data_IF_670415460244
#
_entry.id   IF_670415460244
#
_cell.length_a   1.000
_cell.length_b   1.000
_cell.length_c   1.000
_cell.angle_alpha   90.00
_cell.angle_beta   90.00
_cell.angle_gamma   90.00
#
_symmetry.space_group_name_H-M   'P 1'
#
loop_
_entity.id
_entity.type
_entity.pdbx_description
1 polymer ?
#
# COMPACT_ATOMS: atom_id res chain seq x y z
N UNK A 1 12.19 1.23 -13.11
CA UNK A 1 10.85 1.85 -12.22
C UNK A 1 11.54 1.20 -10.74
N UNK A 2 10.84 1.63 -9.38
CA UNK A 2 11.03 1.83 -7.93
C UNK A 2 10.80 0.35 -7.41
N UNK A 3 9.61 -0.52 -8.13
CA UNK A 3 9.47 -1.93 -7.56
C UNK A 3 10.49 -2.59 -6.75
N UNK A 4 11.70 -2.61 -7.74
CA UNK A 4 12.67 -3.84 -7.07
C UNK A 4 13.05 -3.45 -5.88
N UNK A 5 13.63 -1.25 -5.89
CA UNK A 5 14.30 -0.52 -4.32
C UNK A 5 13.52 -0.81 -3.10
N UNK A 6 11.90 -0.84 -3.92
CA UNK A 6 10.75 -1.04 -2.74
C UNK A 6 10.93 -2.47 -1.95
N UNK A 7 10.70 -3.58 -3.13
CA UNK A 7 11.10 -4.61 -2.51
C UNK A 7 12.10 -5.20 -1.51
N UNK A 8 13.45 -4.91 -2.11
CA UNK A 8 14.53 -5.26 -1.00
C UNK A 8 14.19 -4.42 -0.28
N UNK A 9 14.05 -3.17 0.13
CA UNK A 9 13.28 -2.30 1.13
C UNK A 9 12.53 -3.55 1.93
N UNK A 10 11.53 -3.92 1.65
CA UNK A 10 10.24 -4.53 2.75
C UNK A 10 11.12 -5.57 3.13
N UNK A 11 11.73 -6.62 2.44
CA UNK A 11 12.50 -7.69 2.75
C UNK A 11 13.82 -7.43 4.19
N UNK A 12 14.97 -6.55 4.05
CA UNK A 12 15.71 -6.02 4.67
C UNK A 12 14.83 -5.36 5.79
N UNK A 13 13.79 -5.17 5.72
CA UNK A 13 13.20 -4.67 7.21
C UNK A 13 12.59 -6.02 8.21
N UNK A 14 12.74 -7.31 7.17
CA UNK A 14 12.30 -8.50 8.07
C UNK A 14 11.23 -8.99 7.90
N UNK A 15 9.81 -8.52 6.60
CA UNK A 15 8.67 -8.65 6.51
C UNK A 15 9.20 -9.88 5.33
N UNK A 16 8.47 -10.53 5.29
CA UNK A 16 7.82 -11.54 4.47
C UNK A 16 7.10 -11.47 3.29
N UNK A 17 7.30 -11.54 2.04
CA UNK A 17 5.68 -11.56 1.23
C UNK A 17 5.39 -13.01 0.79
N UNK A 18 4.42 -13.09 1.09
CA UNK A 18 4.20 -14.60 0.88
C UNK A 18 2.42 -14.57 -0.41
N UNK A 19 2.23 -13.40 -1.02
CA UNK A 19 1.97 -13.32 -2.41
C UNK A 19 2.50 -12.18 -2.74
N UNK A 20 2.10 -12.18 -4.58
CA UNK A 20 2.77 -11.12 -5.09
C UNK A 20 2.08 -10.99 -6.39
N UNK A 21 1.46 -10.27 -7.08
CA UNK A 21 0.59 -10.11 -8.47
C UNK A 21 0.77 -8.82 -9.01
N UNK A 22 1.05 -8.66 -10.55
CA UNK A 22 0.65 -7.50 -10.98
C UNK A 22 -0.49 -7.48 -11.42
N UNK A 23 -1.55 -6.24 -11.32
CA UNK A 23 -2.85 -6.01 -11.96
C UNK A 23 -2.48 -4.30 -12.56
N UNK A 24 -3.76 -4.51 -13.21
CA UNK A 24 -3.61 -3.26 -13.83
C UNK A 24 -5.68 -3.08 -13.85
N UNK A 25 -5.81 -2.19 -12.73
CA UNK A 25 -7.22 -1.79 -12.45
C UNK A 25 -7.73 -0.93 -13.12
N UNK A 26 -9.39 -1.49 -13.24
CA UNK A 26 -10.12 -0.44 -13.81
C UNK A 26 -10.01 0.81 -13.20
N UNK A 27 -10.98 1.84 -13.82
CA UNK A 27 -11.38 2.91 -13.00
C UNK A 27 -12.24 2.59 -12.10
N UNK A 28 -13.38 1.57 -12.40
CA UNK A 28 -14.40 0.61 -11.06
C UNK A 28 -14.01 0.12 -10.54
N UNK A 29 -12.82 -0.91 -10.43
CA UNK A 29 -11.93 -1.58 -9.80
C UNK A 29 -11.31 -1.09 -8.41
N UNK A 30 -10.88 0.36 -8.91
CA UNK A 30 -10.37 0.85 -8.40
C UNK A 30 -11.38 1.87 -7.49
N UNK A 31 -12.53 2.54 -7.56
CA UNK A 31 -13.47 2.88 -6.92
C UNK A 31 -13.79 2.20 -6.15
N UNK A 32 -14.22 0.76 -6.08
CA UNK A 32 -14.56 -0.42 -4.95
C UNK A 32 -13.30 -0.54 -4.08
N UNK A 33 -12.53 -1.01 -4.49
CA UNK A 33 -11.06 -0.89 -3.71
C UNK A 33 -10.88 0.26 -2.56
N UNK A 34 -11.00 1.30 -3.32
CA UNK A 34 -10.92 3.02 -2.48
C UNK A 34 -12.38 3.29 -1.98
N UNK A 35 -13.16 2.54 -1.96
CA UNK A 35 -14.95 3.15 -1.27
C UNK A 35 -14.90 4.06 0.01
N UNK A 36 -13.85 3.28 0.98
CA UNK A 36 -13.90 3.43 2.42
C UNK A 36 -13.37 5.04 2.56
N UNK A 37 -13.00 5.18 0.94
CA UNK A 37 -12.05 6.84 1.26
C UNK A 37 -13.29 7.85 0.21
N UNK A 38 -13.98 7.51 -0.06
CA UNK A 38 -15.24 8.65 -0.80
C UNK A 38 -15.77 9.36 0.38
N UNK A 39 -15.33 10.71 -0.04
CA UNK A 39 -15.82 11.96 0.77
C UNK A 39 -15.34 11.75 2.71
N UNK A 40 -14.45 11.03 2.38
CA UNK A 40 -13.37 11.24 3.76
C UNK A 40 -12.48 11.84 3.26
N UNK A 41 -12.15 11.65 1.88
CA UNK A 41 -10.32 12.34 1.75
C UNK A 41 -10.90 13.39 0.47
N UNK A 42 -9.85 14.31 0.21
CA UNK A 42 -10.69 15.01 -0.81
C UNK A 42 -9.30 14.77 -1.41
N UNK A 43 -8.65 13.99 -1.92
CA UNK A 43 -7.85 13.54 -3.14
C UNK A 43 -8.23 12.26 -3.99
N UNK A 44 -9.48 11.98 -3.31
CA UNK A 44 -10.50 10.62 -3.63
C UNK A 44 -10.58 10.49 -5.24
N UNK A 45 -10.72 11.54 -5.84
CA UNK A 45 -10.62 11.43 -7.46
C UNK A 45 -9.48 11.28 -8.21
N UNK A 46 -8.56 11.49 -7.58
CA UNK A 46 -6.89 11.54 -7.83
C UNK A 46 -6.30 10.45 -7.65
N UNK A 47 -6.94 9.76 -6.53
CA UNK A 47 -6.47 8.62 -6.17
C UNK A 47 -7.29 7.49 -7.33
N UNK A 48 -8.11 7.15 -7.86
CA UNK A 48 -9.17 6.71 -8.45
C UNK A 48 -8.25 7.04 -10.00
N UNK A 49 -7.85 8.05 -10.63
CA UNK A 49 -7.10 8.29 -11.90
C UNK A 49 -5.39 7.51 -10.95
N UNK A 50 -5.07 7.81 -10.30
CA UNK A 50 -3.90 7.35 -10.37
C UNK A 50 -3.55 5.74 -10.55
N UNK A 51 -5.03 5.03 -9.68
CA UNK A 51 -4.60 3.72 -9.28
C UNK A 51 -5.41 2.66 -10.73
N UNK A 52 -5.72 3.53 -11.69
CA UNK A 52 -6.45 3.46 -12.75
C UNK A 52 -4.97 3.64 -14.20
N UNK A 53 -4.06 4.45 -13.79
CA UNK A 53 -3.17 4.98 -14.69
C UNK A 53 -2.82 3.99 -15.49
N UNK A 54 -2.25 2.94 -14.58
CA UNK A 54 -0.82 1.94 -14.99
C UNK A 54 -0.80 0.51 -14.53
N UNK A 55 -0.09 -0.25 -14.39
CA UNK A 55 0.17 -1.18 -13.71
C UNK A 55 0.80 -1.16 -12.08
N UNK A 56 -0.28 -1.75 -11.78
CA UNK A 56 0.06 -1.99 -9.83
C UNK A 56 0.72 -3.56 -9.59
N UNK A 57 1.69 -3.45 -8.71
CA UNK A 57 1.92 -5.03 -7.97
C UNK A 57 1.03 -4.70 -6.31
N UNK A 58 0.52 -5.94 -6.46
CA UNK A 58 -0.06 -6.05 -5.19
C UNK A 58 0.49 -7.49 -4.42
N UNK A 59 1.10 -6.90 -3.02
CA UNK A 59 1.74 -8.01 -2.34
C UNK A 59 0.96 -8.15 -0.78
N UNK A 60 1.28 -9.50 -0.83
CA UNK A 60 0.33 -9.76 0.74
C UNK A 60 1.62 -9.91 1.71
N UNK A 61 1.64 -9.03 2.74
CA UNK A 61 2.74 -9.04 3.68
C UNK A 61 2.52 -9.80 5.49
N UNK A 62 3.74 -10.68 5.68
CA UNK A 62 3.71 -11.25 6.64
C UNK A 62 4.63 -10.59 7.38
N UNK A 63 4.74 -10.26 8.98
CA UNK A 63 5.63 -10.29 9.56
C UNK A 63 6.51 -11.43 9.67
N UNK A 64 7.65 -11.85 9.47
CA UNK A 64 8.82 -12.93 9.81
C UNK A 64 9.21 -13.07 11.27
N UNK A 65 8.81 -12.59 12.06
CA UNK A 65 9.37 -12.74 13.47
C UNK A 65 7.92 -13.19 13.89
N UNK A 66 8.15 -13.69 15.82
CA UNK A 66 7.39 -14.39 16.15
C UNK A 66 5.37 -14.16 16.52
N UNK A 67 4.44 -14.45 16.39
CA UNK A 67 3.00 -14.95 15.85
C UNK A 67 2.44 -13.83 17.49
N UNK A 68 2.99 -13.08 17.73
CA UNK A 68 3.03 -11.99 18.95
C UNK A 68 3.14 -10.56 18.38
N UNK A 69 3.57 -10.50 17.08
CA UNK A 69 3.82 -8.93 16.48
C UNK A 69 2.80 -8.64 15.68
N UNK A 70 2.05 -7.85 15.66
CA UNK A 70 0.96 -6.76 15.05
C UNK A 70 1.59 -6.44 13.68
N UNK A 71 1.97 -7.36 12.56
CA UNK A 71 1.70 -6.89 10.86
C UNK A 71 1.72 -5.96 10.73
N UNK A 72 0.62 -5.87 10.82
CA UNK A 72 -0.42 -4.18 10.54
C UNK A 72 0.47 -3.44 10.68
N UNK A 73 -0.04 -3.13 11.82
CA UNK A 73 0.90 -1.94 12.52
C UNK A 73 2.47 -1.51 12.55
N UNK A 74 3.25 -2.89 12.47
CA UNK A 74 4.61 -2.78 11.88
C UNK A 74 4.99 -2.42 10.35
N UNK A 75 3.81 -2.34 9.92
CA UNK A 75 4.33 -2.75 8.41
C UNK A 75 3.59 -1.32 8.30
N UNK A 76 2.54 -0.62 8.29
CA UNK A 76 2.27 0.71 8.42
C UNK A 76 3.17 2.04 8.89
N UNK A 77 4.04 1.63 10.24
CA UNK A 77 5.14 2.18 10.73
C UNK A 77 5.98 2.63 9.87
N UNK A 78 6.10 1.50 8.90
CA UNK A 78 7.20 1.10 8.17
C UNK A 78 7.27 2.11 6.79
N UNK A 79 6.13 1.95 6.47
CA UNK A 79 5.17 2.44 5.08
C UNK A 79 5.55 4.26 5.32
N UNK A 80 5.05 4.77 6.42
CA UNK A 80 4.89 6.25 7.20
C UNK A 80 4.14 6.90 6.34
N UNK A 81 3.96 7.71 7.11
CA UNK A 81 2.17 8.70 7.06
C UNK A 81 2.22 9.01 5.39
N UNK A 82 0.85 9.12 4.79
CA UNK A 82 0.39 9.09 3.47
C UNK A 82 1.17 10.51 2.61
N UNK A 83 1.06 11.52 3.41
CA UNK A 83 2.09 12.89 2.41
C UNK A 83 3.48 12.25 2.54
N UNK A 84 4.37 12.37 1.63
CA UNK A 84 5.30 11.90 1.50
C UNK A 84 6.43 13.63 1.95
N UNK A 85 6.02 14.40 2.04
CA UNK A 85 6.38 15.66 2.89
C UNK A 85 6.46 15.77 4.02
N UNK A 86 5.60 15.50 4.96
CA UNK A 86 5.65 14.98 6.09
C UNK A 86 5.97 14.14 6.92
N UNK A 87 5.71 12.64 5.78
CA UNK A 87 6.91 11.46 5.86
C UNK A 87 8.50 11.88 5.86
N UNK A 88 8.74 12.69 4.84
CA UNK A 88 10.03 13.45 5.07
C UNK A 88 11.02 13.79 6.45
N UNK A 89 9.73 14.46 6.76
CA UNK A 89 10.12 15.70 7.80
C UNK A 89 10.12 14.36 9.01
N UNK A 90 9.44 13.90 9.51
CA UNK A 90 8.83 13.40 10.61
C UNK A 90 9.67 11.91 10.90
N UNK A 91 9.56 11.03 9.80
CA UNK A 91 10.28 9.71 9.70
C UNK A 91 11.41 9.28 8.20
N UNK A 92 12.14 9.86 8.09
CA UNK A 92 12.93 10.26 6.74
C UNK A 92 13.28 8.48 6.22
N UNK A 93 13.33 7.79 7.09
CA UNK A 93 13.77 5.95 6.68
C UNK A 93 12.29 5.40 6.20
N UNK A 94 11.24 5.73 6.26
CA UNK A 94 10.09 5.15 5.66
C UNK A 94 9.85 5.30 4.46
N UNK A 95 9.01 3.93 3.74
CA UNK A 95 9.15 4.10 2.09
C UNK A 95 8.41 5.35 1.68
N UNK A 96 7.38 5.91 1.83
CA UNK A 96 6.65 7.09 1.44
C UNK A 96 7.25 7.93 1.49
N UNK A 97 8.57 8.58 2.73
CA UNK A 97 9.33 9.77 2.35
C UNK A 97 10.79 9.32 1.88
N UNK A 98 10.90 8.06 1.24
CA UNK A 98 12.08 7.85 0.61
C UNK A 98 12.08 7.57 -1.33
N UNK A 99 10.41 7.35 -1.55
CA UNK A 99 10.03 7.04 -2.45
C UNK A 99 8.69 7.85 -3.39
N UNK A 100 8.14 8.19 -2.48
CA UNK A 100 6.70 9.05 -2.38
C UNK A 100 7.19 10.10 -3.02
N UNK A 101 6.11 11.04 -4.25
CA UNK A 101 6.02 11.96 -4.84
C UNK A 101 5.16 13.27 -4.11
N UNK A 102 3.98 13.01 -4.17
CA UNK A 102 3.24 13.73 -3.54
C UNK A 102 2.09 12.89 -2.87
N UNK A 103 1.24 13.57 -2.05
CA UNK A 103 -0.01 12.94 -1.70
C UNK A 103 -0.45 11.71 -2.61
N UNK A 104 -1.13 11.95 -3.86
CA UNK A 104 -1.53 10.75 -4.58
C UNK A 104 -0.76 9.69 -4.95
N UNK A 105 0.33 10.12 -5.66
CA UNK A 105 1.58 9.58 -5.62
C UNK A 105 2.42 9.30 -4.69
N UNK A 106 2.16 8.63 -3.35
CA UNK A 106 3.30 8.25 -2.43
C UNK A 106 3.82 6.98 -2.44
N UNK A 107 3.76 6.29 -3.56
CA UNK A 107 4.61 4.95 -4.18
C UNK A 107 4.27 3.86 -3.59
N UNK A 108 3.37 3.65 -1.94
CA UNK A 108 2.91 2.86 -1.65
C UNK A 108 1.87 3.01 -0.66
N UNK A 109 0.73 2.32 -1.23
CA UNK A 109 -0.47 1.99 -0.58
C UNK A 109 -0.47 1.07 0.58
N UNK A 110 -0.99 1.10 1.61
CA UNK A 110 -1.18 0.11 2.85
C UNK A 110 -2.33 -0.42 3.63
N UNK A 111 -3.00 -1.06 4.02
CA UNK A 111 -4.18 -1.05 4.92
C UNK A 111 -4.02 -0.35 6.31
N UNK A 112 -4.60 1.07 6.19
CA UNK A 112 -5.16 2.15 7.37
C UNK A 112 -5.74 1.53 8.62
N UNK A 113 -6.67 0.36 8.59
CA UNK A 113 -7.46 0.19 9.44
C UNK A 113 -7.26 -1.70 9.19
N UNK A 114 -7.20 -1.91 10.97
CA UNK A 114 -6.85 -3.16 11.16
C UNK A 114 -8.21 -4.32 10.45
N UNK A 115 -9.08 -3.88 11.16
CA UNK A 115 -9.97 -4.83 10.03
C UNK A 115 -10.30 -5.13 8.73
N UNK A 116 -9.86 -4.16 7.69
CA UNK A 116 -9.80 -3.99 6.33
C UNK A 116 -8.87 -5.07 5.69
N UNK A 117 -8.05 -4.94 6.40
CA UNK A 117 -6.52 -6.10 6.07
C UNK A 117 -6.74 -7.29 5.24
N UNK A 118 -7.86 -7.95 6.04
CA UNK A 118 -8.33 -9.48 4.94
C UNK A 118 -9.13 -9.05 4.41
N UNK A 119 -9.80 -7.84 3.94
CA UNK A 119 -10.80 -7.16 2.73
C UNK A 119 -10.27 -7.22 1.78
N UNK A 120 -8.75 -6.45 2.30
CA UNK A 120 -8.45 -5.88 1.28
C UNK A 120 -7.56 -7.37 0.33
N UNK A 121 -6.59 -8.31 1.26
CA UNK A 121 -6.01 -8.94 0.54
C UNK A 121 -7.18 -10.35 -0.10
N UNK A 122 -8.52 -10.45 0.26
CA UNK A 122 -9.40 -11.09 -0.76
C UNK A 122 -9.81 -10.22 -1.62
N UNK A 123 -9.37 -9.20 -1.64
CA UNK A 123 -10.08 -8.35 -2.61
C UNK A 123 -9.43 -8.51 -4.36
N UNK A 124 -7.83 -8.34 -3.73
CA UNK A 124 -6.96 -8.71 -4.86
C UNK A 124 -6.85 -10.19 -5.27
N UNK A 125 -6.41 -11.13 -4.40
CA UNK A 125 -6.24 -12.52 -4.16
C UNK A 125 -7.05 -13.52 -4.34
N UNK A 126 -8.38 -13.04 -4.35
CA UNK A 126 -9.49 -14.13 -4.52
C UNK A 126 -10.45 -13.44 -5.55
N UNK A 127 -10.76 -11.91 -5.14
CA UNK A 127 -11.96 -11.78 -6.24
C UNK A 127 -11.56 -11.16 -7.57
N UNK A 128 -10.37 -10.79 -7.55
CA UNK A 128 -9.49 -10.25 -8.96
C UNK A 128 -9.11 -10.81 -10.02
N UNK A 129 -8.33 -11.72 -8.73
CA UNK A 129 -7.09 -12.88 -9.42
C UNK A 129 -7.95 -14.36 -10.61
N UNK A 130 -9.34 -13.83 -10.35
CA UNK A 130 -10.46 -14.91 -11.15
C UNK A 130 -9.56 -15.19 -12.58
#
# INVERSE_FOLDING_TARGET
>A
GLTGRIWTAIQDRGFCVTAARLYRLSKVDAAEFLEVYKGVVHEYPEMLDQFSSGPCVALEIASSKEANENTLKSFRDFVGPSDPEIARFLRPETLRAKFGVNKVRNAVHCTDLPDDAELEVNFFFRILDK
#
